data_IF_649445018712
#
_entry.id   IF_649445018712
#
_cell.length_a   1.000
_cell.length_b   1.000
_cell.length_c   1.000
_cell.angle_alpha   90.00
_cell.angle_beta   90.00
_cell.angle_gamma   90.00
#
_symmetry.space_group_name_H-M   'P 1'
#
loop_
_entity.id
_entity.type
_entity.pdbx_description
1 polymer ?
#
# COMPACT_ATOMS: atom_id res chain seq x y z
N UNK A 1 -3.25 -40.37 -52.31
CA UNK A 1 -2.14 -39.16 -52.07
C UNK A 1 -3.05 -38.31 -51.13
N UNK A 2 -4.11 -37.97 -50.98
CA UNK A 2 -4.42 -37.48 -50.45
C UNK A 2 -4.98 -37.18 -48.49
N UNK A 3 -4.79 -38.57 -47.83
CA UNK A 3 -5.17 -38.74 -46.79
C UNK A 3 -3.27 -38.06 -45.95
N UNK A 4 -2.33 -38.52 -46.50
CA UNK A 4 -1.04 -37.81 -45.85
C UNK A 4 -0.99 -36.65 -45.57
N UNK A 5 -1.64 -35.56 -46.46
CA UNK A 5 -1.60 -34.38 -46.57
C UNK A 5 -2.24 -33.72 -45.25
N UNK A 6 -3.38 -34.10 -45.00
CA UNK A 6 -4.61 -33.84 -44.15
C UNK A 6 -3.78 -34.10 -42.48
N UNK A 7 -2.66 -35.17 -42.03
CA UNK A 7 -2.27 -35.90 -41.01
C UNK A 7 -1.37 -34.69 -40.80
N UNK A 8 -0.14 -34.06 -42.00
CA UNK A 8 0.65 -33.49 -41.67
C UNK A 8 0.22 -31.87 -41.73
N UNK A 9 -0.99 -31.43 -42.13
CA UNK A 9 -1.60 -30.32 -41.88
C UNK A 9 -1.65 -30.00 -40.24
N UNK A 10 -2.45 -31.54 -40.07
CA UNK A 10 -3.14 -31.32 -38.46
C UNK A 10 -1.96 -31.32 -37.46
N UNK A 11 -0.73 -31.85 -37.61
CA UNK A 11 0.26 -32.49 -36.78
C UNK A 11 1.23 -30.82 -37.04
N UNK A 12 1.41 -30.01 -37.51
CA UNK A 12 1.94 -28.59 -37.76
C UNK A 12 1.23 -27.85 -36.92
N UNK A 13 -0.05 -27.67 -37.26
CA UNK A 13 -0.95 -26.48 -36.50
C UNK A 13 -0.54 -26.66 -34.98
N UNK A 14 -1.05 -28.25 -34.74
CA UNK A 14 -0.28 -28.42 -32.60
C UNK A 14 0.65 -27.81 -32.65
N UNK A 15 1.42 -28.35 -33.68
CA UNK A 15 3.01 -27.78 -33.21
C UNK A 15 3.42 -26.21 -33.09
N UNK A 16 2.35 -25.57 -33.92
CA UNK A 16 2.65 -23.66 -33.95
C UNK A 16 1.56 -23.65 -32.83
N UNK A 17 0.88 -24.35 -32.14
CA UNK A 17 -0.39 -23.90 -30.98
C UNK A 17 0.47 -24.29 -29.73
N UNK A 18 1.15 -24.85 -29.84
CA UNK A 18 1.92 -25.61 -28.59
C UNK A 18 3.12 -24.69 -28.30
N UNK A 19 4.12 -23.87 -29.49
CA UNK A 19 4.94 -23.52 -29.48
C UNK A 19 4.72 -21.96 -29.20
N UNK A 20 3.64 -21.48 -29.70
CA UNK A 20 3.11 -20.01 -29.30
C UNK A 20 2.60 -20.09 -27.86
N UNK A 21 2.10 -21.38 -27.36
CA UNK A 21 1.71 -21.54 -25.85
C UNK A 21 3.30 -21.31 -24.86
N UNK A 22 3.92 -22.01 -25.34
CA UNK A 22 5.50 -22.57 -24.96
C UNK A 22 6.13 -20.79 -24.63
N UNK A 23 6.35 -20.06 -26.03
CA UNK A 23 6.77 -18.45 -25.77
C UNK A 23 5.70 -17.74 -24.99
N UNK A 24 4.71 -17.69 -24.95
CA UNK A 24 3.92 -17.23 -24.61
C UNK A 24 3.90 -17.02 -23.00
N UNK A 25 4.05 -18.01 -22.40
CA UNK A 25 4.63 -18.64 -20.99
C UNK A 25 5.98 -18.24 -20.57
N UNK A 26 7.19 -18.29 -21.52
CA UNK A 26 8.05 -18.15 -21.41
C UNK A 26 8.46 -16.45 -21.42
N UNK A 27 7.68 -15.70 -22.00
CA UNK A 27 8.17 -14.41 -22.13
C UNK A 27 6.94 -13.84 -20.54
N UNK A 28 6.04 -14.33 -20.16
CA UNK A 28 5.41 -13.87 -18.79
C UNK A 28 6.27 -13.89 -17.79
N UNK A 29 6.41 -14.86 -17.91
CA UNK A 29 7.52 -15.41 -16.80
C UNK A 29 8.86 -14.88 -16.71
N UNK A 30 9.39 -14.69 -17.84
CA UNK A 30 10.39 -13.59 -18.12
C UNK A 30 10.66 -12.05 -17.48
N UNK A 31 8.88 -11.29 -17.70
CA UNK A 31 8.61 -9.88 -17.67
C UNK A 31 8.03 -10.23 -15.92
N UNK A 32 7.83 -11.22 -15.58
CA UNK A 32 7.44 -11.27 -13.63
C UNK A 32 8.68 -11.00 -12.78
N UNK A 33 9.87 -11.58 -13.34
CA UNK A 33 11.20 -11.76 -12.52
C UNK A 33 11.87 -10.52 -12.65
N UNK A 34 11.68 -9.96 -14.39
CA UNK A 34 12.58 -8.50 -14.09
C UNK A 34 11.84 -7.35 -13.39
N UNK A 35 10.03 -7.58 -13.33
CA UNK A 35 9.12 -6.42 -12.69
C UNK A 35 9.86 -6.76 -10.92
N UNK A 36 9.80 -7.66 -10.47
CA UNK A 36 10.55 -8.28 -9.13
C UNK A 36 11.83 -7.75 -8.83
N UNK A 37 12.90 -7.58 -10.22
CA UNK A 37 14.03 -7.43 -9.39
C UNK A 37 14.13 -5.71 -9.90
N UNK A 38 13.21 -5.07 -10.30
CA UNK A 38 12.76 -3.72 -9.91
C UNK A 38 12.34 -3.45 -9.26
N UNK A 39 11.25 -4.39 -8.40
CA UNK A 39 11.20 -3.39 -7.27
C UNK A 39 11.26 -3.98 -5.90
N UNK A 40 12.53 -4.74 -6.13
CA UNK A 40 13.62 -5.44 -5.07
C UNK A 40 14.58 -3.70 -4.96
N UNK A 41 15.01 -3.11 -6.23
CA UNK A 41 15.31 -1.59 -6.23
C UNK A 41 15.34 -0.76 -5.36
N UNK A 42 15.77 -0.31 -3.94
CA UNK A 42 15.28 0.74 -2.73
C UNK A 42 14.80 2.17 -3.44
N UNK A 43 15.69 2.62 -4.42
CA UNK A 43 15.49 3.73 -5.14
C UNK A 43 13.91 3.89 -6.03
N UNK A 44 14.13 2.75 -6.74
CA UNK A 44 13.13 2.88 -7.49
C UNK A 44 11.53 2.46 -7.17
N UNK A 45 11.60 1.61 -6.07
CA UNK A 45 10.62 1.01 -5.14
C UNK A 45 9.88 2.64 -3.84
N UNK A 46 11.43 3.35 -3.41
CA UNK A 46 11.08 4.05 -2.49
C UNK A 46 10.14 5.26 -3.17
N UNK A 47 10.69 5.56 -4.64
CA UNK A 47 9.95 6.39 -5.61
C UNK A 47 8.59 6.35 -5.85
N UNK A 48 8.33 5.09 -6.36
CA UNK A 48 7.03 4.52 -6.62
C UNK A 48 6.28 4.36 -5.38
N UNK A 49 6.44 4.65 -4.49
CA UNK A 49 5.75 4.74 -3.15
C UNK A 49 5.43 5.50 -2.62
N UNK A 50 6.59 6.76 -2.56
CA UNK A 50 5.85 8.02 -1.84
C UNK A 50 5.01 9.20 -3.54
N UNK A 51 5.73 9.16 -4.39
CA UNK A 51 5.53 9.96 -5.17
C UNK A 51 3.98 10.66 -5.69
N UNK A 52 3.20 9.42 -5.74
CA UNK A 52 1.77 9.84 -5.76
C UNK A 52 1.05 10.19 -4.44
N UNK A 53 1.41 9.51 -3.47
CA UNK A 53 1.02 9.92 -2.03
C UNK A 53 1.54 11.75 -2.16
N UNK A 54 2.45 12.01 -2.17
CA UNK A 54 3.16 13.45 -1.78
C UNK A 54 2.85 14.46 -2.53
N UNK A 55 2.41 13.89 -4.06
CA UNK A 55 1.65 14.62 -4.91
C UNK A 55 0.14 14.98 -4.52
N UNK A 56 -0.36 14.49 -3.63
CA UNK A 56 -1.60 14.37 -2.92
C UNK A 56 -2.16 15.11 -1.83
N UNK A 57 -0.82 15.12 -1.19
CA UNK A 57 -0.62 15.76 0.53
C UNK A 57 -1.41 17.26 0.72
N UNK A 58 -2.47 17.20 1.41
CA UNK A 58 -2.59 18.10 1.78
C UNK A 58 -3.70 18.88 1.35
N UNK A 59 -4.00 18.40 0.02
CA UNK A 59 -4.76 19.25 -1.45
C UNK A 59 -5.94 19.43 -0.44
N UNK A 60 -6.58 20.43 -0.97
CA UNK A 60 -8.12 20.36 0.11
C UNK A 60 -8.95 19.82 -0.88
N UNK A 61 -10.18 19.89 -0.25
CA UNK A 61 -11.39 19.13 -0.74
C UNK A 61 -11.97 20.29 -2.15
N UNK A 62 -12.49 20.04 -3.21
CA UNK A 62 -12.99 20.91 -4.20
C UNK A 62 -14.79 20.70 -3.74
N UNK A 63 -15.30 21.97 -3.21
CA UNK A 63 -16.82 22.03 -2.39
C UNK A 63 -17.75 21.94 -3.39
N UNK A 64 -17.11 22.22 -4.80
CA UNK A 64 -18.04 21.98 -6.26
C UNK A 64 -18.15 20.99 -6.61
N UNK A 65 -17.66 20.25 -6.34
CA UNK A 65 -17.39 18.51 -6.71
C UNK A 65 -18.15 17.99 -5.81
N UNK A 66 -18.91 17.26 -5.76
CA UNK A 66 -20.32 16.48 -4.95
C UNK A 66 -19.89 14.85 -4.69
N UNK A 67 -18.48 14.17 -5.19
CA UNK A 67 -18.07 13.35 -5.21
C UNK A 67 -18.08 13.41 -3.55
N UNK A 68 -17.88 12.12 -2.65
CA UNK A 68 -17.67 11.79 -1.43
C UNK A 68 -16.45 12.22 -0.94
N UNK A 69 -15.99 12.72 0.21
CA UNK A 69 -14.44 13.07 0.71
C UNK A 69 -14.07 12.01 1.01
N UNK A 70 -12.37 11.60 1.21
CA UNK A 70 -12.00 10.60 1.91
C UNK A 70 -10.52 11.33 2.43
N UNK A 71 -10.12 11.19 3.25
CA UNK A 71 -9.40 11.44 3.85
C UNK A 71 -8.02 10.23 4.56
N UNK A 72 -6.72 10.08 3.20
CA UNK A 72 -5.72 8.68 3.96
C UNK A 72 -4.80 9.65 5.22
N UNK A 73 -4.46 9.15 6.04
CA UNK A 73 -3.35 9.57 7.42
C UNK A 73 -2.70 8.70 7.53
N UNK A 74 -1.38 8.88 7.72
CA UNK A 74 -0.53 7.76 7.95
C UNK A 74 1.30 7.84 7.67
N UNK A 75 1.80 6.48 7.59
CA UNK A 75 2.95 6.80 7.36
C UNK A 75 3.46 6.54 5.97
N UNK A 76 4.56 5.38 5.44
CA UNK A 76 4.88 4.43 4.62
C UNK A 76 3.79 3.76 4.20
N UNK A 77 2.81 3.23 5.20
CA UNK A 77 1.53 2.14 4.97
C UNK A 77 0.74 2.80 4.33
N UNK A 78 0.25 3.99 4.76
CA UNK A 78 -0.72 4.86 4.21
C UNK A 78 -0.32 5.20 2.45
N UNK A 79 1.11 5.13 2.35
CA UNK A 79 1.52 5.17 0.69
C UNK A 79 1.56 4.06 0.22
N UNK A 80 1.91 3.12 0.52
CA UNK A 80 1.53 1.82 0.48
C UNK A 80 0.18 1.50 -0.12
N UNK A 81 -0.86 1.67 0.63
CA UNK A 81 -2.23 1.51 0.79
C UNK A 81 -3.12 2.67 -0.26
N UNK A 82 -2.58 4.21 -0.51
CA UNK A 82 -2.77 4.88 -1.35
C UNK A 82 -2.30 4.37 -2.72
N UNK A 83 -1.46 3.40 -3.38
CA UNK A 83 -1.12 2.98 -4.55
C UNK A 83 -2.09 1.52 -4.98
N UNK A 84 -2.28 0.88 -3.59
CA UNK A 84 -3.17 0.15 -3.61
C UNK A 84 -4.76 0.54 -4.35
N UNK A 85 -5.31 1.44 -3.79
CA UNK A 85 -6.48 2.43 -4.30
C UNK A 85 -6.50 3.00 -5.43
N UNK A 86 -5.49 3.34 -6.15
CA UNK A 86 -5.10 3.98 -7.36
C UNK A 86 -5.20 2.97 -8.38
N UNK A 87 -4.77 1.53 -7.86
CA UNK A 87 -4.15 0.74 -9.07
C UNK A 87 -5.37 -0.05 -9.07
N UNK A 88 -6.38 -0.39 -8.02
CA UNK A 88 -7.37 -0.96 -8.19
C UNK A 88 -8.71 -0.45 -8.54
N UNK A 89 -9.15 1.25 -8.57
CA UNK A 89 -9.59 2.01 -8.90
C UNK A 89 -10.83 1.65 -7.72
N UNK A 90 -10.73 0.89 -6.79
CA UNK A 90 -12.00 1.33 -5.54
C UNK A 90 -12.42 2.37 -4.95
N UNK A 91 -12.07 3.65 -4.72
CA UNK A 91 -11.82 4.80 -4.30
C UNK A 91 -12.53 6.04 -5.63
N UNK A 92 -12.25 5.34 -7.06
CA UNK A 92 -12.45 5.80 -8.09
C UNK A 92 -13.27 7.37 -7.90
N UNK A 93 -14.94 7.03 -7.68
CA UNK A 93 -16.13 8.15 -6.96
C UNK A 93 -15.12 9.17 -5.74
N UNK A 94 -14.57 8.44 -5.21
CA UNK A 94 -13.86 9.32 -4.25
C UNK A 94 -13.26 10.58 -4.55
N UNK A 95 -13.06 11.99 -3.34
CA UNK A 95 -11.99 13.07 -3.77
C UNK A 95 -11.29 12.70 -2.46
N UNK A 96 -9.83 11.93 -2.67
CA UNK A 96 -9.10 12.07 -2.12
C UNK A 96 -7.70 12.99 -1.47
N UNK A 97 -7.43 13.12 -0.32
CA UNK A 97 -6.57 13.58 0.39
C UNK A 97 -5.85 12.98 1.29
N UNK A 98 -4.40 13.37 1.04
CA UNK A 98 -3.70 12.80 1.86
C UNK A 98 -2.97 13.44 2.84
N UNK A 99 -2.15 13.04 4.15
CA UNK A 99 -1.64 13.39 5.20
C UNK A 99 -0.33 12.49 5.80
N UNK A 100 0.54 12.60 5.73
CA UNK A 100 1.88 12.45 5.78
C UNK A 100 1.94 11.92 7.51
N UNK A 101 2.04 11.36 8.73
CA UNK A 101 2.95 11.26 9.68
C UNK A 101 3.69 10.24 9.75
N UNK A 102 5.26 10.85 9.98
CA UNK A 102 6.05 9.75 10.03
C UNK A 102 5.81 8.34 10.92
N UNK A 103 6.17 7.09 10.24
CA UNK A 103 6.26 6.23 11.51
C UNK A 103 7.07 6.29 12.86
N UNK A 104 8.25 7.06 12.49
CA UNK A 104 8.81 7.51 14.00
C UNK A 104 8.46 8.19 14.80
N UNK A 105 7.29 9.29 14.55
CA UNK A 105 6.50 10.00 15.06
C UNK A 105 5.20 9.46 15.92
N UNK A 106 4.65 8.21 14.60
CA UNK A 106 3.67 7.96 15.42
C UNK A 106 2.35 8.66 15.35
N UNK A 107 0.55 8.37 14.95
CA UNK A 107 0.17 9.24 15.15
C UNK A 107 -1.03 8.74 17.16
N UNK A 108 -0.65 10.10 17.30
CA UNK A 108 -1.81 10.36 18.89
C UNK A 108 -2.09 11.40 18.68
N UNK A 109 -3.68 11.72 19.40
CA UNK A 109 -3.71 12.58 20.07
C UNK A 109 -5.13 13.02 21.26
N UNK A 110 -4.01 13.17 22.45
CA UNK A 110 -4.66 13.25 23.50
C UNK A 110 -4.22 14.15 24.43
N UNK A 111 -4.16 14.07 25.64
CA UNK A 111 -3.44 14.90 26.60
C UNK A 111 -2.09 14.35 27.45
N UNK A 112 -2.37 12.78 27.67
CA UNK A 112 -0.64 12.23 27.75
C UNK A 112 0.55 12.69 27.39
N UNK A 113 1.66 13.59 28.09
CA UNK A 113 2.93 13.24 27.76
C UNK A 113 3.58 11.92 27.47
N UNK A 114 3.22 11.89 25.93
CA UNK A 114 3.97 10.67 25.04
C UNK A 114 5.50 11.05 24.51
N UNK A 115 6.03 12.29 24.61
CA UNK A 115 7.09 12.25 25.27
C UNK A 115 8.35 11.29 25.49
N UNK A 116 7.97 10.49 26.19
CA UNK A 116 9.00 9.31 26.98
C UNK A 116 8.46 7.90 25.97
N UNK A 117 7.68 7.79 25.26
CA UNK A 117 7.25 7.03 24.10
C UNK A 117 7.95 7.00 23.22
N UNK A 118 8.62 7.67 22.81
CA UNK A 118 9.33 8.39 21.26
C UNK A 118 10.33 8.53 21.86
N UNK A 119 11.38 7.96 20.74
CA UNK A 119 12.45 7.25 20.37
C UNK A 119 12.76 9.43 20.09
N UNK A 120 13.72 9.59 21.53
CA UNK A 120 14.59 10.96 21.37
C UNK A 120 15.19 11.54 20.15
N UNK A 121 16.05 10.89 19.74
CA UNK A 121 16.58 10.79 18.32
C UNK A 121 15.91 11.30 17.11
N UNK A 122 14.46 11.31 17.16
CA UNK A 122 13.11 11.72 16.16
C UNK A 122 12.79 13.01 16.72
N UNK A 123 13.09 13.79 17.76
CA UNK A 123 12.18 14.94 18.12
C UNK A 123 11.86 15.81 17.27
N UNK A 124 13.28 16.23 16.80
CA UNK A 124 13.50 17.26 15.98
C UNK A 124 12.27 17.05 14.23
N UNK A 125 12.34 15.63 13.86
CA UNK A 125 11.79 15.41 12.76
C UNK A 125 10.25 15.38 12.77
N UNK A 126 9.85 15.13 14.51
CA UNK A 126 8.53 15.19 14.47
C UNK A 126 7.95 16.39 15.23
N UNK A 127 8.91 17.32 15.63
CA UNK A 127 8.36 18.54 15.56
C UNK A 127 7.75 19.23 14.50
N UNK A 128 8.57 19.13 13.26
CA UNK A 128 8.52 19.58 11.89
C UNK A 128 7.52 18.85 11.40
N UNK A 129 7.02 17.63 11.56
CA UNK A 129 6.20 16.62 10.85
C UNK A 129 4.33 16.99 11.07
N UNK A 130 3.73 16.46 10.40
CA UNK A 130 2.36 16.52 10.53
C UNK A 130 1.78 16.06 11.29
N UNK A 131 0.43 16.28 12.24
CA UNK A 131 0.15 15.77 13.37
C UNK A 131 -1.58 15.83 12.61
N UNK A 132 -2.15 14.43 13.59
CA UNK A 132 -3.56 14.49 14.11
C UNK A 132 -4.07 15.84 13.77
N UNK A 133 -3.50 16.47 15.23
CA UNK A 133 -4.18 18.09 15.52
C UNK A 133 -4.25 18.60 14.16
N UNK A 134 -3.17 18.74 13.55
CA UNK A 134 -2.62 19.91 12.36
C UNK A 134 -4.09 19.05 11.07
N UNK A 135 -4.31 17.48 11.05
CA UNK A 135 -5.37 17.46 10.22
C UNK A 135 -6.94 17.67 10.39
N UNK A 136 -7.44 18.12 11.63
CA UNK A 136 -8.58 17.79 12.39
C UNK A 136 -9.29 18.84 11.55
N UNK A 137 -8.92 20.02 11.15
CA UNK A 137 -10.21 20.96 9.90
C UNK A 137 -9.73 19.68 8.66
N UNK A 138 -9.25 19.01 7.53
CA UNK A 138 -9.83 18.74 6.68
C UNK A 138 -9.79 16.99 7.18
N UNK A 139 -10.19 16.46 8.16
CA UNK A 139 -10.90 15.34 8.61
C UNK A 139 -12.10 15.72 9.28
N UNK A 140 -12.56 16.79 9.70
CA UNK A 140 -13.72 17.50 9.69
C UNK A 140 -14.74 17.84 8.50
N UNK A 141 -13.76 17.67 7.61
CA UNK A 141 -14.74 18.02 5.94
C UNK A 141 -14.80 16.39 5.19
N UNK A 142 -14.26 15.38 5.66
CA UNK A 142 -14.24 14.17 4.84
C UNK A 142 -15.76 13.40 5.97
N UNK A 143 -15.84 12.51 4.68
CA UNK A 143 -16.89 12.05 4.87
C UNK A 143 -16.35 10.56 5.47
N UNK A 144 -15.54 9.93 4.62
CA UNK A 144 -14.34 8.92 5.47
C UNK A 144 -13.25 9.26 5.70
N UNK A 145 -12.43 8.84 6.73
CA UNK A 145 -11.25 9.05 7.39
C UNK A 145 -10.67 7.86 7.47
N UNK A 146 -9.71 7.64 6.95
CA UNK A 146 -8.94 6.09 6.84
C UNK A 146 -7.04 6.58 7.53
N UNK A 147 -7.12 5.95 8.52
CA UNK A 147 -6.04 5.71 9.04
C UNK A 147 -5.10 4.45 9.06
N UNK A 148 -3.73 4.61 8.11
CA UNK A 148 -2.91 3.68 8.35
C UNK A 148 -1.41 4.00 8.54
N UNK A 149 -1.18 2.86 9.30
CA UNK A 149 0.25 3.41 9.73
C UNK A 149 1.03 2.21 10.28
N UNK A 150 2.36 2.38 10.10
CA UNK A 150 3.62 1.24 11.11
C UNK A 150 3.28 1.04 12.12
N UNK A 151 2.11 0.57 13.00
CA UNK A 151 1.79 1.16 14.47
C UNK A 151 2.71 0.54 15.38
N UNK A 152 3.21 1.27 16.17
CA UNK A 152 3.68 0.57 17.52
C UNK A 152 3.31 0.49 18.84
N UNK A 153 2.79 -0.01 19.83
CA UNK A 153 2.40 -1.00 20.29
C UNK A 153 1.64 0.17 21.29
N UNK A 154 2.67 1.40 21.55
CA UNK A 154 2.00 2.71 22.51
C UNK A 154 1.17 3.33 21.75
N UNK A 155 1.38 3.72 20.40
CA UNK A 155 0.29 4.42 19.63
C UNK A 155 -1.10 3.80 19.59
N UNK A 156 -0.77 2.41 18.86
CA UNK A 156 -2.00 1.67 18.92
C UNK A 156 -2.99 1.10 19.99
N UNK A 157 -2.49 1.34 21.61
CA UNK A 157 -2.70 1.26 22.62
C UNK A 157 -3.79 2.44 22.82
N UNK A 158 -3.31 4.12 22.28
CA UNK A 158 -3.80 4.98 22.55
C UNK A 158 -4.94 5.66 21.20
N UNK A 159 -4.93 4.46 20.30
CA UNK A 159 -6.57 4.41 19.55
C UNK A 159 -7.34 5.45 19.80
N UNK A 160 -8.00 4.68 20.90
CA UNK A 160 -9.51 4.72 21.18
C UNK A 160 -9.82 6.18 21.68
N UNK A 161 -8.45 6.98 22.53
CA UNK A 161 -8.41 8.30 23.40
C UNK A 161 -8.50 8.96 21.91
N UNK A 162 -7.49 8.70 20.86
CA UNK A 162 -6.92 9.72 19.56
C UNK A 162 -8.13 9.76 18.81
N UNK A 163 -9.44 8.64 18.85
CA UNK A 163 -10.12 8.70 17.61
C UNK A 163 -11.43 9.57 18.29
N UNK A 164 -11.69 8.99 19.80
CA UNK A 164 -11.99 9.99 20.81
C UNK A 164 -12.14 11.39 20.29
N UNK A 165 -10.82 11.82 20.47
CA UNK A 165 -10.25 13.13 20.55
C UNK A 165 -10.46 14.10 19.31
N UNK A 166 -10.38 13.39 18.07
CA UNK A 166 -10.72 13.42 16.62
C UNK A 166 -12.38 14.01 16.62
N UNK A 167 -13.26 13.88 17.16
CA UNK A 167 -14.61 14.37 17.37
C UNK A 167 -15.27 14.08 16.06
N UNK A 168 -15.00 13.37 15.63
CA UNK A 168 -15.47 12.90 14.40
C UNK A 168 -17.28 12.96 14.39
N UNK A 169 -17.76 13.23 13.32
CA UNK A 169 -19.29 13.48 12.87
C UNK A 169 -19.42 12.17 13.05
N UNK A 170 -20.88 12.05 13.56
CA UNK A 170 -22.06 10.86 13.38
C UNK A 170 -21.99 9.98 12.50
N UNK A 171 -22.00 10.58 10.79
CA UNK A 171 -21.98 10.28 9.66
C UNK A 171 -21.13 9.60 9.38
N UNK A 172 -19.66 10.26 9.61
CA UNK A 172 -18.43 9.81 9.49
C UNK A 172 -17.83 8.53 9.22
N UNK A 173 -17.53 7.84 8.39
CA UNK A 173 -17.02 6.36 8.53
C UNK A 173 -15.32 6.51 8.77
N UNK A 174 -14.99 5.68 9.64
CA UNK A 174 -13.73 5.41 10.28
C UNK A 174 -13.33 4.21 9.76
N UNK A 175 -12.50 3.77 9.10
CA UNK A 175 -11.21 2.97 8.47
C UNK A 175 -9.90 2.89 9.54
N UNK A 176 -9.94 2.23 10.39
CA UNK A 176 -7.94 1.84 10.94
C UNK A 176 -7.98 0.56 10.00
N UNK A 177 -6.45 0.79 9.09
CA UNK A 177 -5.84 -0.21 8.65
C UNK A 177 -4.90 -0.38 9.20
N UNK A 178 -4.35 -1.68 10.10
CA UNK A 178 -3.47 -2.29 10.83
C UNK A 178 -2.08 -2.12 10.09
N UNK A 179 -1.45 -2.83 10.55
CA UNK A 179 0.79 -2.88 10.57
C UNK A 179 0.16 -3.96 9.37
N UNK A 180 1.08 -3.63 7.79
CA UNK A 180 1.62 -4.80 7.01
C UNK A 180 2.74 -5.46 7.36
N UNK A 181 2.95 -6.66 6.96
CA UNK A 181 3.95 -7.30 7.49
C UNK A 181 4.12 -8.29 6.35
N UNK A 182 5.39 -9.28 5.47
CA UNK A 182 5.47 -10.38 4.85
C UNK A 182 6.51 -10.60 5.28
N UNK A 183 7.08 -11.01 6.40
CA UNK A 183 7.98 -11.67 7.02
C UNK A 183 9.28 -11.07 6.37
N UNK A 184 9.89 -11.68 6.27
CA UNK A 184 11.61 -11.37 5.84
C UNK A 184 11.70 -11.99 4.43
N UNK A 185 11.18 -11.33 3.49
CA UNK A 185 11.17 -11.59 1.89
C UNK A 185 12.97 -12.07 1.11
N UNK A 186 13.00 -13.19 0.50
CA UNK A 186 14.42 -13.55 0.22
C UNK A 186 14.24 -13.50 -1.80
N UNK A 187 14.23 -12.33 -2.07
CA UNK A 187 13.89 -11.67 -3.33
C UNK A 187 15.49 -12.72 -4.25
N UNK A 188 16.28 -13.15 -3.98
CA UNK A 188 17.05 -13.54 -4.54
C UNK A 188 16.81 -15.33 -4.77
N UNK A 189 16.25 -15.22 -3.26
CA UNK A 189 15.87 -16.79 -3.63
C UNK A 189 14.62 -16.89 -4.53
N UNK A 190 13.88 -16.33 -4.38
CA UNK A 190 12.61 -15.83 -5.05
C UNK A 190 12.71 -16.14 -6.67
N UNK A 191 13.62 -15.09 -6.94
CA UNK A 191 14.44 -14.93 -7.90
C UNK A 191 14.94 -16.40 -8.57
N UNK A 192 14.82 -17.47 -8.59
CA UNK A 192 15.83 -18.77 -8.89
C UNK A 192 14.90 -19.30 -8.46
N UNK A 193 13.32 -19.50 -8.30
CA UNK A 193 12.43 -20.15 -7.50
C UNK A 193 11.97 -20.75 -8.93
N UNK A 194 11.49 -22.44 -9.39
CA UNK A 194 10.49 -22.59 -10.22
C UNK A 194 9.27 -21.84 -9.88
N UNK A 195 8.53 -21.41 -10.96
CA UNK A 195 7.69 -20.83 -11.01
C UNK A 195 6.56 -21.35 -10.20
N UNK A 196 5.75 -22.50 -10.70
CA UNK A 196 4.99 -23.43 -9.89
C UNK A 196 5.00 -23.24 -7.83
N UNK A 197 6.78 -23.27 -8.15
CA UNK A 197 6.98 -23.42 -6.20
C UNK A 197 6.64 -21.48 -5.76
N UNK A 198 6.96 -20.32 -6.73
CA UNK A 198 6.93 -19.06 -6.51
C UNK A 198 5.61 -18.91 -6.63
N UNK A 199 4.75 -18.89 -7.02
CA UNK A 199 3.24 -19.03 -6.88
C UNK A 199 2.68 -19.52 -5.58
N UNK A 200 3.19 -20.93 -5.28
CA UNK A 200 2.39 -21.23 -4.19
C UNK A 200 3.24 -20.73 -2.95
N UNK A 201 4.54 -20.00 -2.82
CA UNK A 201 5.02 -19.23 -1.48
C UNK A 201 4.16 -18.23 -1.10
N UNK A 202 4.65 -18.97 0.35
CA UNK A 202 3.82 -18.10 1.71
C UNK A 202 4.87 -17.75 2.54
N UNK A 203 5.13 -16.40 2.69
CA UNK A 203 5.92 -16.19 3.97
C UNK A 203 5.42 -15.88 4.85
N UNK A 204 6.63 -16.71 6.13
CA UNK A 204 6.15 -16.47 7.59
C UNK A 204 6.30 -14.64 7.91
N UNK A 205 5.03 -14.97 8.24
CA UNK A 205 4.74 -13.43 9.14
C UNK A 205 5.08 -13.49 10.39
N UNK A 206 6.24 -12.96 10.90
CA UNK A 206 6.12 -12.81 12.45
C UNK A 206 4.83 -11.40 13.04
N UNK A 207 4.41 -12.72 14.13
CA UNK A 207 3.19 -12.59 14.93
C UNK A 207 3.44 -11.55 16.24
N UNK A 208 4.47 -11.90 16.60
CA UNK A 208 5.28 -11.63 18.25
C UNK A 208 5.87 -9.42 18.20
N UNK A 209 5.78 -9.10 16.79
CA UNK A 209 5.96 -7.71 16.98
C UNK A 209 4.90 -6.96 17.36
N UNK A 210 3.91 -6.69 17.92
CA UNK A 210 2.87 -5.54 18.40
C UNK A 210 3.66 -4.72 19.33
#
# INVERSE_FOLDING_TARGET
MTTLKQFASLTLITLLLGAASFLASATASADFRSDMLKAADPKASGEYVRARFLKQMKKPFNASDSRPKAILIGDSHAQDFYNAILESRSMSGYQISTRYIPTVCQMYLGAENITGLRDSRHASICAKSDTLEQAKAQISEADVVILTSNWKEWSAKRLPESIKNLALRPDQKLVVIGRKSYGKPNIRKYARMPENELRALRNQVDILQL
#
